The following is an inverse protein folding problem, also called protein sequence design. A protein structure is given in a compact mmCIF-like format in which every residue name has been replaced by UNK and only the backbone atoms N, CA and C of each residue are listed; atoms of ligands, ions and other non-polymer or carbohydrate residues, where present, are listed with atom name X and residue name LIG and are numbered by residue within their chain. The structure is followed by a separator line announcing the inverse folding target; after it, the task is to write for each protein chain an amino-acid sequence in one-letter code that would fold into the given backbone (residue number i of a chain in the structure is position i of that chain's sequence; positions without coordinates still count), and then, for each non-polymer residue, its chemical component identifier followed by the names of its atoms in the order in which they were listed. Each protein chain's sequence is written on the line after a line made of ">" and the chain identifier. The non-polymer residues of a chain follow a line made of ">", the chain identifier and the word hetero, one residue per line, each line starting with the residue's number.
data_IF_761282515469
#
_entry.id   IF_761282515469
#
_cell.length_a   1.000
_cell.length_b   1.000
_cell.length_c   1.000
_cell.angle_alpha   90.00
_cell.angle_beta   90.00
_cell.angle_gamma   90.00
#
_symmetry.space_group_name_H-M   'P 1'
#
loop_
_entity.id
_entity.type
_entity.pdbx_description
1 polymer ?
#
# COMPACT_ATOMS: atom_id res chain seq x y z
N UNK A 1 14.69 70.06 -12.64
CA UNK A 1 13.77 68.44 -13.06
C UNK A 1 15.17 67.73 -12.14
N UNK A 2 14.43 66.78 -11.51
CA UNK A 2 15.58 66.05 -10.54
C UNK A 2 14.16 64.97 -10.08
N UNK A 3 15.12 63.82 -10.00
CA UNK A 3 14.97 63.02 -8.32
C UNK A 3 16.22 62.39 -8.40
N UNK A 4 17.38 62.77 -7.27
CA UNK A 4 18.25 62.51 -6.92
C UNK A 4 18.05 61.38 -5.99
N UNK A 5 18.42 60.34 -6.42
CA UNK A 5 18.89 58.73 -5.68
C UNK A 5 19.76 59.39 -4.50
N UNK A 6 19.05 59.27 -3.03
CA UNK A 6 20.00 59.79 -2.07
C UNK A 6 19.92 58.44 -0.91
N UNK A 7 20.72 58.14 -1.13
CA UNK A 7 21.60 57.15 0.49
C UNK A 7 21.46 58.10 1.35
N UNK A 8 20.77 57.40 2.81
CA UNK A 8 20.61 58.45 4.00
C UNK A 8 21.90 57.18 5.04
N UNK A 9 22.98 57.93 4.88
CA UNK A 9 23.97 57.85 5.70
C UNK A 9 23.43 57.66 7.26
N UNK A 10 23.59 57.16 8.17
CA UNK A 10 23.43 57.25 9.48
C UNK A 10 24.53 58.30 10.15
N UNK A 11 24.00 59.36 10.45
CA UNK A 11 25.01 60.26 11.13
C UNK A 11 24.43 60.64 12.38
N UNK A 12 25.83 60.37 13.12
CA UNK A 12 25.97 60.77 14.76
C UNK A 12 25.72 62.11 15.31
N UNK A 13 24.87 62.58 16.22
CA UNK A 13 25.36 63.96 16.32
C UNK A 13 24.46 63.93 17.79
N UNK A 14 25.08 63.98 18.73
CA UNK A 14 24.60 64.82 20.51
C UNK A 14 24.09 65.83 20.48
N UNK A 15 22.98 66.06 20.31
CA UNK A 15 22.08 67.15 21.09
C UNK A 15 20.67 66.61 22.32
N UNK A 16 20.87 67.32 23.53
CA UNK A 16 20.01 67.07 24.46
C UNK A 16 18.74 67.60 24.45
N UNK A 17 17.76 66.85 23.45
CA UNK A 17 16.48 67.21 23.76
C UNK A 17 15.70 66.11 24.30
N UNK A 18 15.18 66.44 25.45
CA UNK A 18 14.06 64.96 25.17
C UNK A 18 13.01 65.09 24.71
N UNK A 19 13.44 65.02 23.27
CA UNK A 19 11.99 64.26 22.12
C UNK A 19 11.47 63.03 22.95
N UNK A 20 10.21 62.84 23.54
CA UNK A 20 9.89 61.76 23.89
C UNK A 20 9.64 60.95 22.55
N UNK A 21 10.46 59.77 22.46
CA UNK A 21 10.21 58.67 21.24
C UNK A 21 8.69 58.73 20.98
N UNK A 22 8.63 59.09 19.48
CA UNK A 22 7.09 58.99 19.12
C UNK A 22 7.43 57.35 18.78
N UNK A 23 6.92 57.00 19.29
CA UNK A 23 6.57 54.99 19.53
C UNK A 23 5.93 55.05 18.22
N UNK A 24 6.39 55.44 17.49
CA UNK A 24 4.71 54.77 16.28
C UNK A 24 4.57 53.19 16.83
N UNK A 25 3.55 52.89 16.12
CA UNK A 25 2.89 51.33 16.18
C UNK A 25 3.50 50.55 15.01
N UNK A 26 3.63 49.57 15.42
CA UNK A 26 4.29 48.42 14.28
C UNK A 26 5.91 47.96 14.81
N UNK A 27 6.36 47.94 14.17
CA UNK A 27 7.62 46.46 13.96
C UNK A 27 8.52 47.75 14.71
N UNK A 28 9.59 47.72 15.38
CA UNK A 28 10.61 47.93 16.44
C UNK A 28 11.65 47.33 16.31
N UNK A 29 13.05 47.49 16.61
CA UNK A 29 14.01 46.61 16.36
C UNK A 29 15.02 46.95 17.53
N UNK A 30 15.63 46.11 18.34
CA UNK A 30 16.61 46.30 19.66
C UNK A 30 17.55 45.35 19.96
N UNK A 31 18.66 46.31 19.91
CA UNK A 31 19.75 44.73 20.21
C UNK A 31 19.87 43.17 19.09
N UNK A 32 19.16 44.06 17.61
CA UNK A 32 19.53 43.05 16.88
C UNK A 32 18.13 42.45 16.91
N UNK A 33 17.01 41.97 17.78
CA UNK A 33 15.93 41.23 17.85
C UNK A 33 14.72 42.30 17.76
N UNK A 34 13.53 41.73 16.78
CA UNK A 34 12.31 42.49 16.63
C UNK A 34 11.54 42.61 17.03
N UNK A 35 10.70 43.24 17.87
CA UNK A 35 9.26 43.61 18.58
C UNK A 35 8.11 44.14 17.68
N UNK A 36 6.93 44.29 18.50
CA UNK A 36 5.92 44.77 17.85
C UNK A 36 5.40 45.07 18.86
N UNK A 37 5.16 46.67 18.73
CA UNK A 37 4.24 47.76 19.44
C UNK A 37 2.67 48.13 19.04
N UNK A 38 1.61 47.67 19.41
CA UNK A 38 0.35 47.59 19.40
C UNK A 38 0.31 49.28 19.28
N UNK A 39 -1.24 49.13 18.08
CA UNK A 39 -1.40 50.32 17.70
C UNK A 39 -2.19 51.28 19.05
N UNK A 40 -3.07 50.78 19.55
CA UNK A 40 -4.17 50.81 20.49
C UNK A 40 -3.64 51.59 21.63
N UNK A 41 -2.99 50.67 21.96
CA UNK A 41 -2.02 50.57 23.94
C UNK A 41 -0.50 51.77 23.52
N UNK A 42 0.05 51.94 22.07
CA UNK A 42 1.41 51.82 22.65
C UNK A 42 2.10 51.54 23.28
N UNK A 43 2.25 50.23 23.49
CA UNK A 43 2.36 49.16 24.07
C UNK A 43 3.66 47.79 23.48
N UNK A 44 4.45 47.32 23.90
CA UNK A 44 5.10 46.10 23.15
C UNK A 44 3.98 45.38 23.81
N UNK A 45 3.73 44.18 22.63
CA UNK A 45 2.62 42.90 22.60
C UNK A 45 3.80 41.76 23.45
N UNK A 46 3.20 40.99 23.66
CA UNK A 46 3.63 39.59 23.90
C UNK A 46 2.63 38.41 23.82
N UNK A 47 3.48 37.19 23.53
CA UNK A 47 2.38 35.43 23.05
C UNK A 47 1.33 36.15 22.27
N UNK A 48 1.64 36.84 21.30
CA UNK A 48 0.23 37.41 20.53
C UNK A 48 0.96 37.19 18.95
N UNK A 49 -0.04 36.46 17.78
CA UNK A 49 0.17 36.73 16.72
C UNK A 49 -0.36 37.73 15.98
N UNK A 50 0.68 38.02 14.86
CA UNK A 50 0.82 39.13 13.90
C UNK A 50 0.70 38.76 12.41
N UNK A 51 -0.93 38.96 12.22
CA UNK A 51 -0.69 38.77 10.36
C UNK A 51 -0.58 39.77 9.57
N UNK A 52 0.25 39.92 8.70
CA UNK A 52 0.49 40.82 7.42
C UNK A 52 0.51 40.52 6.28
N UNK A 53 0.25 41.52 5.36
CA UNK A 53 0.16 40.45 3.73
C UNK A 53 1.18 40.09 3.66
N UNK A 54 2.68 39.65 4.32
CA UNK A 54 3.76 38.58 3.85
C UNK A 54 2.98 37.23 4.74
N UNK A 55 2.02 36.98 5.73
CA UNK A 55 1.52 36.14 6.20
C UNK A 55 1.85 35.93 7.65
N UNK A 56 2.30 34.86 8.84
CA UNK A 56 2.05 35.26 10.03
C UNK A 56 3.65 34.92 10.94
N UNK A 57 3.32 36.35 11.84
CA UNK A 57 4.24 36.13 12.81
C UNK A 57 4.10 35.82 14.26
N UNK A 58 5.13 35.71 15.12
CA UNK A 58 4.59 34.93 16.61
C UNK A 58 6.21 36.03 17.25
N UNK A 59 5.26 36.94 18.53
CA UNK A 59 6.04 37.71 19.48
C UNK A 59 5.69 36.69 20.80
N UNK A 60 7.09 36.64 20.93
CA UNK A 60 7.24 35.73 22.45
C UNK A 60 7.07 35.97 23.31
N UNK A 61 7.18 35.56 25.06
CA UNK A 61 6.70 35.66 26.01
C UNK A 61 7.78 36.92 26.57
N UNK A 62 9.02 36.79 25.87
CA UNK A 62 9.87 38.46 26.05
C UNK A 62 9.87 39.52 25.16
N UNK A 63 8.31 39.71 24.73
CA UNK A 63 7.98 40.35 23.47
C UNK A 63 8.96 40.39 22.25
N UNK A 64 9.85 39.51 22.10
CA UNK A 64 10.61 39.90 20.68
C UNK A 64 10.05 38.76 19.88
N UNK A 65 9.84 38.86 18.49
CA UNK A 65 9.88 37.90 17.30
C UNK A 65 10.46 36.26 17.51
N UNK A 66 9.86 35.54 17.53
CA UNK A 66 10.34 34.33 17.17
C UNK A 66 10.51 33.83 16.16
N UNK A 67 12.11 33.15 16.20
CA UNK A 67 12.48 32.41 14.96
C UNK A 67 12.54 31.15 15.69
N UNK A 68 12.58 29.75 14.35
CA UNK A 68 13.22 28.38 14.65
C UNK A 68 11.41 28.13 15.56
N UNK A 69 11.48 26.84 15.77
CA UNK A 69 10.62 25.86 16.76
C UNK A 69 10.19 26.62 18.04
N UNK A 70 8.83 26.48 17.87
CA UNK A 70 8.30 26.91 19.10
C UNK A 70 6.30 26.37 19.20
N UNK A 71 6.33 25.98 20.31
CA UNK A 71 4.85 25.17 20.91
C UNK A 71 4.14 26.35 21.22
N UNK A 72 2.82 26.66 20.62
CA UNK A 72 2.07 27.62 20.95
C UNK A 72 0.35 26.78 20.78
N UNK A 73 -0.41 26.44 22.34
CA UNK A 73 -1.03 26.12 21.91
C UNK A 73 -1.15 24.73 21.84
N UNK A 74 -0.60 23.87 22.36
CA UNK A 74 0.09 22.84 22.11
C UNK A 74 0.39 22.32 21.16
N UNK A 75 0.66 23.50 20.33
CA UNK A 75 0.93 22.81 18.59
C UNK A 75 2.45 23.44 18.15
N UNK A 76 2.88 22.42 17.53
CA UNK A 76 4.73 23.36 17.14
C UNK A 76 4.37 23.99 15.48
N UNK A 77 4.89 24.78 15.75
CA UNK A 77 5.25 25.96 14.70
C UNK A 77 6.71 26.58 14.11
N UNK A 78 7.07 25.96 12.94
CA UNK A 78 8.29 26.92 12.97
C UNK A 78 7.86 28.12 11.91
N UNK A 79 8.97 28.82 12.74
CA UNK A 79 9.04 30.48 11.75
C UNK A 79 10.51 30.65 11.67
N UNK A 80 10.36 30.72 10.31
CA UNK A 80 12.15 30.90 9.59
C UNK A 80 12.69 32.06 10.38
N UNK A 81 13.68 32.66 9.65
CA UNK A 81 14.99 33.32 10.32
C UNK A 81 14.58 35.02 9.86
N UNK A 82 13.25 35.28 9.33
CA UNK A 82 12.73 36.29 9.17
C UNK A 82 11.76 36.67 10.19
N UNK A 83 11.39 35.40 11.09
CA UNK A 83 10.36 35.71 11.85
C UNK A 83 8.61 34.78 10.97
N UNK A 84 8.86 34.55 9.58
CA UNK A 84 7.66 34.32 8.82
C UNK A 84 7.30 33.16 9.06
N UNK A 85 6.00 32.18 9.75
CA UNK A 85 5.55 31.52 10.08
C UNK A 85 5.69 30.28 8.39
N UNK A 86 6.50 29.24 9.12
CA UNK A 86 6.97 28.24 7.39
C UNK A 86 5.02 27.20 7.97
N UNK A 87 4.99 27.30 6.41
CA UNK A 87 3.89 25.74 5.75
C UNK A 87 4.61 25.19 4.98
N UNK A 88 3.99 24.01 4.76
CA UNK A 88 4.47 23.27 3.56
C UNK A 88 5.32 22.09 4.49
N UNK A 89 6.22 21.57 2.99
CA UNK A 89 7.65 20.66 3.55
C UNK A 89 8.68 21.65 3.47
N UNK A 90 9.38 21.49 4.92
CA UNK A 90 10.70 21.95 5.46
C UNK A 90 11.44 20.84 5.81
N UNK A 91 12.95 21.49 4.89
CA UNK A 91 14.35 20.61 5.40
C UNK A 91 14.90 21.29 6.58
N UNK A 92 14.85 20.45 7.93
CA UNK A 92 15.27 21.16 8.71
C UNK A 92 16.33 20.16 9.72
N UNK A 93 17.57 20.77 9.78
CA UNK A 93 18.64 20.18 10.56
C UNK A 93 18.80 18.93 9.49
N UNK A 94 18.72 18.81 8.24
CA UNK A 94 18.78 17.32 7.32
C UNK A 94 17.70 16.56 7.43
N UNK A 95 16.55 17.13 8.31
CA UNK A 95 14.84 16.22 8.50
C UNK A 95 14.14 17.36 7.95
N UNK A 96 13.19 16.08 6.68
CA UNK A 96 12.06 16.64 6.49
C UNK A 96 10.98 16.65 7.83
N UNK A 97 9.79 17.93 7.51
CA UNK A 97 8.92 18.39 8.37
C UNK A 97 7.72 18.42 7.16
N UNK A 98 6.72 18.28 7.72
CA UNK A 98 5.61 18.88 7.13
C UNK A 98 5.01 19.97 8.15
N UNK A 99 4.80 21.44 7.83
CA UNK A 99 3.63 22.31 8.55
C UNK A 99 2.64 22.24 7.65
N UNK A 100 1.20 22.16 8.60
CA UNK A 100 -0.10 22.54 7.84
C UNK A 100 -0.62 23.88 6.99
N UNK A 101 -1.28 24.55 6.41
CA UNK A 101 -1.57 25.67 6.45
C UNK A 101 -2.24 26.70 7.16
N UNK A 102 -2.46 26.25 8.65
CA UNK A 102 -2.25 26.80 9.68
C UNK A 102 -1.07 26.78 10.17
N UNK A 103 -0.03 26.40 9.79
CA UNK A 103 1.64 26.21 10.62
C UNK A 103 1.70 25.33 11.45
N UNK A 104 0.54 24.55 11.63
CA UNK A 104 0.96 23.45 12.79
C UNK A 104 1.53 22.10 12.23
N UNK A 105 2.84 21.77 12.81
CA UNK A 105 3.35 20.67 12.50
C UNK A 105 2.66 19.42 12.61
N UNK A 106 2.83 18.45 11.15
CA UNK A 106 2.17 17.16 10.89
C UNK A 106 2.83 16.01 11.58
N UNK A 107 2.07 15.50 12.45
CA UNK A 107 2.80 14.26 12.90
C UNK A 107 1.61 12.62 12.23
N UNK A 108 1.91 11.78 12.34
CA UNK A 108 1.35 10.56 11.72
C UNK A 108 1.12 10.89 10.14
N UNK A 109 0.22 10.07 9.92
CA UNK A 109 -0.09 9.54 8.41
C UNK A 109 -0.46 11.45 7.32
N UNK A 110 0.45 11.40 6.38
CA UNK A 110 -0.04 12.27 5.71
C UNK A 110 -0.28 11.82 4.26
N UNK A 111 -1.65 12.15 3.47
CA UNK A 111 -1.98 11.70 2.78
C UNK A 111 -1.71 13.65 1.50
N UNK A 112 -1.07 13.50 0.88
CA UNK A 112 -1.17 14.77 -0.62
C UNK A 112 -1.55 14.27 -1.63
N UNK A 113 -2.26 14.97 -2.40
CA UNK A 113 -3.08 14.85 -3.58
C UNK A 113 -2.25 15.97 -4.35
N UNK A 114 -1.78 15.63 -5.73
CA UNK A 114 -1.28 16.46 -6.25
C UNK A 114 -1.04 15.85 -8.14
N UNK A 115 -2.20 16.89 -8.94
CA UNK A 115 -2.55 16.80 -10.39
C UNK A 115 -3.21 15.11 -10.08
N UNK A 116 -4.18 14.76 -9.51
CA UNK A 116 -4.38 13.34 -9.50
C UNK A 116 -3.41 12.31 -9.11
N UNK A 117 -2.59 12.83 -8.60
CA UNK A 117 -1.71 11.42 -8.17
C UNK A 117 -1.53 11.69 -7.00
N UNK A 118 -1.55 10.39 -5.85
CA UNK A 118 -1.84 10.59 -4.55
C UNK A 118 -0.79 10.09 -4.27
N UNK A 119 0.17 10.59 -3.06
CA UNK A 119 1.35 10.19 -2.42
C UNK A 119 0.79 9.74 -0.92
N UNK A 120 1.42 9.51 -0.26
CA UNK A 120 1.50 9.24 1.38
C UNK A 120 2.83 9.08 1.81
N UNK A 121 2.82 9.51 3.56
CA UNK A 121 3.83 10.18 3.54
C UNK A 121 3.62 9.53 5.74
N UNK A 122 4.64 8.92 6.12
CA UNK A 122 3.98 8.83 7.98
C UNK A 122 5.61 9.92 7.99
N UNK A 123 4.72 11.06 9.47
CA UNK A 123 5.82 11.62 10.31
C UNK A 123 5.64 11.64 11.84
N UNK A 124 6.37 11.07 12.08
CA UNK A 124 6.91 10.90 13.68
C UNK A 124 6.51 11.32 14.36
N UNK A 125 6.51 10.87 15.20
CA UNK A 125 5.85 11.67 16.85
C UNK A 125 7.00 13.04 17.33
N UNK A 126 8.28 12.98 16.33
CA UNK A 126 9.20 14.14 16.41
C UNK A 126 8.55 15.23 15.42
N UNK A 127 7.51 14.62 14.71
CA UNK A 127 7.74 15.68 12.99
C UNK A 127 8.28 14.94 12.17
N UNK A 128 9.56 14.34 12.22
CA UNK A 128 10.59 13.99 11.02
C UNK A 128 9.54 13.00 10.45
N UNK A 129 10.01 13.28 9.00
CA UNK A 129 9.55 11.83 7.92
C UNK A 129 10.03 11.18 7.86
N UNK A 130 9.35 9.77 7.94
CA UNK A 130 10.21 8.49 7.46
C UNK A 130 10.66 8.15 6.47
N UNK A 131 11.34 7.16 6.55
CA UNK A 131 11.81 6.42 5.19
C UNK A 131 12.41 5.13 5.96
N UNK A 132 12.42 4.34 4.86
CA UNK A 132 12.71 2.92 4.93
C UNK A 132 11.68 1.82 5.98
N UNK A 133 11.49 0.60 6.63
CA UNK A 133 11.25 -0.03 7.47
C UNK A 133 10.19 0.51 8.44
N UNK A 134 9.38 0.56 8.60
CA UNK A 134 8.36 1.24 9.72
C UNK A 134 7.05 0.14 10.07
N UNK A 135 7.25 0.01 11.02
CA UNK A 135 6.01 -0.73 12.13
C UNK A 135 5.11 -0.17 12.64
N UNK A 136 3.82 0.13 11.77
CA UNK A 136 2.65 0.62 12.48
C UNK A 136 1.53 -0.59 13.23
N UNK A 137 1.26 -0.23 14.83
CA UNK A 137 0.32 -1.06 14.83
C UNK A 137 0.15 -2.69 14.28
N UNK A 138 1.08 -3.74 14.76
CA UNK A 138 1.79 -4.74 14.39
C UNK A 138 1.87 -5.15 12.38
N UNK A 139 1.56 -3.61 11.29
CA UNK A 139 1.82 -3.77 10.31
C UNK A 139 3.44 -3.51 9.37
N UNK A 140 4.10 -4.00 8.61
CA UNK A 140 5.00 -3.48 8.08
C UNK A 140 4.04 -2.60 7.17
N UNK A 141 5.20 -1.15 6.80
CA UNK A 141 5.08 -0.41 5.71
C UNK A 141 6.50 0.25 5.25
N UNK A 142 6.80 0.20 4.04
CA UNK A 142 7.69 0.89 3.52
C UNK A 142 7.75 2.06 2.83
N UNK A 143 8.72 3.33 3.32
CA UNK A 143 8.60 4.57 2.49
C UNK A 143 9.99 4.81 2.04
N UNK A 144 10.16 5.17 0.89
CA UNK A 144 10.94 5.07 -0.12
C UNK A 144 11.98 6.11 0.52
N UNK A 145 13.50 5.84 0.08
CA UNK A 145 14.21 6.23 1.16
C UNK A 145 14.72 7.67 0.41
N UNK A 146 14.55 7.66 -1.06
CA UNK A 146 14.55 9.19 -1.57
C UNK A 146 13.26 10.18 -1.09
N UNK A 147 12.33 9.95 -1.60
CA UNK A 147 11.60 10.69 -0.94
C UNK A 147 10.44 10.75 0.28
N UNK A 148 10.76 9.59 0.72
CA UNK A 148 9.99 9.29 1.83
C UNK A 148 7.81 9.03 1.58
N UNK A 149 7.99 8.34 0.16
CA UNK A 149 6.82 8.19 -0.13
C UNK A 149 6.36 6.30 0.49
N UNK A 150 5.41 6.16 0.52
CA UNK A 150 4.78 4.76 0.98
C UNK A 150 4.90 3.74 -0.31
N UNK A 151 5.64 2.87 -0.29
CA UNK A 151 5.38 1.86 -1.50
C UNK A 151 3.71 1.25 -1.03
N UNK A 152 3.17 0.96 -2.43
CA UNK A 152 1.50 0.49 -2.27
C UNK A 152 1.19 -0.08 -3.58
N UNK A 153 0.68 -1.11 -3.91
CA UNK A 153 -0.33 -1.92 -4.76
C UNK A 153 1.05 -2.60 -5.37
N UNK A 154 1.98 -2.53 -5.15
CA UNK A 154 3.15 -3.01 -5.59
C UNK A 154 4.03 -4.49 -5.42
N UNK A 155 4.99 -4.84 -5.98
CA UNK A 155 6.10 -5.51 -5.70
C UNK A 155 7.06 -4.72 -5.37
N UNK A 156 8.45 -4.75 -4.90
CA UNK A 156 9.50 -3.80 -4.59
C UNK A 156 10.14 -4.72 -4.10
N UNK A 157 11.93 -4.54 -4.94
CA UNK A 157 13.14 -5.37 -4.78
C UNK A 157 14.03 -4.58 -3.41
N UNK A 158 13.40 -4.51 -2.22
CA UNK A 158 14.48 -3.96 -1.34
C UNK A 158 15.94 -5.16 -0.49
N UNK A 159 17.14 -4.22 -0.71
CA UNK A 159 17.86 -4.95 -0.31
C UNK A 159 17.88 -6.32 -0.95
N UNK A 160 18.18 -6.64 -2.39
CA UNK A 160 17.92 -7.87 -2.79
C UNK A 160 17.12 -8.36 -2.90
N UNK A 161 15.94 -8.10 -1.82
CA UNK A 161 14.82 -9.13 -1.47
C UNK A 161 13.84 -8.47 -2.14
N UNK A 162 12.51 -9.41 -2.61
CA UNK A 162 11.24 -9.28 -3.13
C UNK A 162 10.50 -9.07 -2.19
N UNK A 163 9.41 -7.94 -2.32
CA UNK A 163 8.23 -8.19 -1.16
C UNK A 163 7.39 -7.39 -1.70
N UNK A 164 5.75 -7.92 -1.11
CA UNK A 164 4.49 -7.39 -1.84
C UNK A 164 4.15 -6.87 -0.86
N UNK A 165 3.29 -5.65 -1.19
CA UNK A 165 2.81 -4.73 -0.70
C UNK A 165 0.95 -4.46 -1.28
N UNK A 166 0.10 -4.35 -0.24
CA UNK A 166 -0.99 -4.07 -0.55
C UNK A 166 -1.46 -2.97 -1.00
N UNK A 167 -3.06 -2.52 -1.23
CA UNK A 167 -3.26 -1.03 -1.92
C UNK A 167 -3.24 0.12 -0.85
N UNK A 168 -3.01 -0.59 0.66
CA UNK A 168 -3.33 -0.31 1.78
C UNK A 168 -1.98 0.38 2.51
N UNK A 169 -0.79 -0.25 1.42
CA UNK A 169 0.98 -0.45 1.69
C UNK A 169 1.31 -1.28 2.92
N UNK A 170 0.41 -1.90 3.05
CA UNK A 170 0.96 -2.98 3.94
C UNK A 170 1.55 -4.23 3.69
N UNK A 171 2.73 -4.31 3.88
CA UNK A 171 3.76 -5.76 3.41
C UNK A 171 3.30 -6.67 4.06
N UNK A 172 2.45 -7.70 2.41
CA UNK A 172 2.03 -8.99 2.73
C UNK A 172 2.76 -10.48 3.08
N UNK A 173 2.27 -11.05 3.61
CA UNK A 173 2.83 -12.62 4.44
C UNK A 173 2.18 -13.75 3.89
N UNK A 174 2.49 -14.60 3.87
CA UNK A 174 2.04 -15.96 2.94
C UNK A 174 1.89 -15.97 1.83
N UNK A 175 0.69 -16.66 1.33
CA UNK A 175 0.58 -16.68 -0.25
C UNK A 175 -0.29 -15.81 -0.95
N UNK A 176 0.27 -15.18 -1.68
CA UNK A 176 -0.36 -13.92 -2.62
C UNK A 176 -0.50 -14.81 -3.88
N UNK A 177 -1.50 -14.11 -4.85
CA UNK A 177 -1.78 -14.65 -6.34
C UNK A 177 -2.09 -13.09 -6.71
N UNK A 178 -1.70 -13.53 -8.36
CA UNK A 178 -2.71 -12.24 -9.36
C UNK A 178 -2.50 -12.96 -10.61
N UNK A 179 -3.73 -12.70 -11.42
CA UNK A 179 -4.18 -13.46 -12.53
C UNK A 179 -3.66 -15.17 -12.78
N UNK A 180 -3.45 -15.68 -11.74
CA UNK A 180 -3.16 -17.06 -11.70
C UNK A 180 -1.86 -17.51 -11.42
N UNK A 181 -1.37 -16.79 -10.92
CA UNK A 181 0.42 -16.74 -10.90
C UNK A 181 -0.01 -16.92 -9.36
N UNK A 182 0.97 -17.79 -8.54
CA UNK A 182 1.20 -17.25 -7.29
C UNK A 182 2.25 -17.76 -6.74
N UNK A 183 2.59 -16.80 -5.22
CA UNK A 183 3.97 -16.64 -4.80
C UNK A 183 3.58 -16.50 -3.51
N UNK A 184 4.68 -16.96 -2.73
CA UNK A 184 4.67 -17.25 -1.04
C UNK A 184 5.85 -15.94 -0.69
N UNK A 185 5.55 -15.79 0.39
CA UNK A 185 6.12 -14.46 1.19
C UNK A 185 6.18 -14.97 2.63
N UNK A 186 7.53 -14.80 3.21
CA UNK A 186 7.93 -15.68 4.27
C UNK A 186 7.32 -14.59 5.37
N UNK A 187 7.38 -14.92 6.67
CA UNK A 187 6.57 -14.31 7.50
C UNK A 187 7.54 -12.70 7.97
N UNK A 188 8.85 -12.56 7.49
CA UNK A 188 9.50 -11.49 7.04
C UNK A 188 8.92 -10.52 5.78
N UNK A 189 8.03 -10.98 5.22
CA UNK A 189 7.60 -10.70 3.63
C UNK A 189 8.65 -10.72 2.68
N UNK A 190 9.34 -11.72 2.70
CA UNK A 190 10.57 -12.36 1.38
C UNK A 190 9.93 -13.16 1.11
N UNK A 191 9.80 -13.04 -0.62
CA UNK A 191 9.16 -13.65 -1.25
C UNK A 191 10.43 -14.75 -1.26
N UNK A 192 9.68 -16.30 -1.51
CA UNK A 192 10.42 -17.32 -1.25
C UNK A 192 10.58 -17.83 -2.93
N UNK A 193 12.04 -18.72 -3.10
CA UNK A 193 11.97 -19.55 -4.33
C UNK A 193 12.26 -21.06 -4.05
N UNK A 194 12.26 -21.80 -4.99
CA UNK A 194 12.63 -23.11 -4.86
C UNK A 194 11.74 -23.69 -3.67
N UNK A 195 11.93 -24.83 -3.41
CA UNK A 195 10.86 -25.92 -2.66
C UNK A 195 10.44 -25.51 -1.51
N UNK A 196 9.19 -25.43 -0.83
CA UNK A 196 8.17 -25.33 0.03
C UNK A 196 7.33 -25.97 0.67
N UNK A 197 7.61 -26.52 2.10
CA UNK A 197 6.44 -27.45 2.59
C UNK A 197 5.75 -26.68 3.61
N UNK A 198 4.32 -27.60 3.54
CA UNK A 198 3.89 -26.84 4.56
C UNK A 198 3.81 -27.28 5.78
N UNK A 199 2.78 -26.81 6.88
CA UNK A 199 2.42 -27.55 8.07
C UNK A 199 2.09 -28.94 8.18
N UNK A 200 1.33 -28.94 6.66
CA UNK A 200 0.52 -30.72 6.73
C UNK A 200 1.44 -31.37 5.83
N UNK A 201 2.67 -31.14 5.11
CA UNK A 201 3.84 -31.76 4.57
C UNK A 201 3.95 -31.93 3.42
N UNK A 202 2.62 -31.17 2.44
CA UNK A 202 2.24 -30.87 1.31
C UNK A 202 3.87 -30.03 0.73
N UNK A 203 4.58 -30.45 -0.29
CA UNK A 203 5.45 -30.10 -0.94
C UNK A 203 4.66 -28.82 -2.14
N UNK A 204 5.23 -27.86 -2.57
CA UNK A 204 5.34 -27.03 -3.90
C UNK A 204 6.65 -26.16 -4.08
N UNK A 205 6.99 -25.62 -5.38
CA UNK A 205 7.90 -25.14 -6.28
C UNK A 205 7.12 -23.80 -6.32
N UNK A 206 8.69 -23.03 -6.08
CA UNK A 206 8.27 -22.03 -6.48
C UNK A 206 9.45 -21.92 -7.31
N UNK A 207 9.48 -20.95 -8.30
CA UNK A 207 10.46 -20.99 -9.71
C UNK A 207 11.48 -20.37 -8.98
N UNK A 208 12.56 -20.54 -9.32
CA UNK A 208 14.00 -20.36 -8.83
C UNK A 208 14.15 -18.75 -9.44
N UNK A 209 13.57 -18.58 -10.68
CA UNK A 209 14.13 -16.98 -11.36
C UNK A 209 13.02 -15.68 -10.93
N UNK A 210 11.86 -16.54 -10.84
CA UNK A 210 10.74 -15.50 -10.30
C UNK A 210 9.91 -15.46 -9.26
N UNK A 211 9.98 -16.99 -9.18
CA UNK A 211 9.53 -17.10 -7.59
C UNK A 211 7.79 -17.59 -7.89
N UNK A 212 7.20 -17.49 -9.19
CA UNK A 212 6.24 -18.10 -9.32
C UNK A 212 5.70 -19.92 -9.24
N UNK A 213 4.59 -19.72 -8.32
CA UNK A 213 4.50 -21.38 -8.33
C UNK A 213 4.34 -22.18 -9.03
N UNK A 214 4.83 -23.64 -9.29
CA UNK A 214 4.51 -24.42 -10.42
C UNK A 214 3.41 -25.27 -10.53
N UNK A 215 2.65 -25.34 -11.59
CA UNK A 215 1.35 -25.99 -12.09
C UNK A 215 2.09 -26.44 -13.26
N UNK A 216 1.20 -28.07 -13.11
CA UNK A 216 1.85 -29.02 -13.79
C UNK A 216 3.19 -29.68 -14.34
N UNK A 217 3.25 -30.13 -15.36
CA UNK A 217 4.79 -30.69 -15.11
C UNK A 217 5.99 -29.49 -15.29
N UNK A 218 6.71 -30.03 -14.72
CA UNK A 218 8.39 -29.09 -14.61
C UNK A 218 9.14 -30.09 -14.24
N UNK A 219 10.49 -29.73 -14.63
CA UNK A 219 11.70 -30.23 -14.57
C UNK A 219 12.73 -29.36 -13.40
N UNK A 220 13.20 -29.78 -12.44
CA UNK A 220 13.76 -29.39 -11.03
C UNK A 220 14.95 -30.65 -11.11
N UNK A 221 16.39 -29.74 -11.27
CA UNK A 221 17.60 -30.46 -11.21
C UNK A 221 17.40 -31.84 -11.81
N UNK A 222 17.12 -32.22 -13.74
CA UNK A 222 17.49 -33.09 -14.39
C UNK A 222 15.97 -33.90 -13.58
N UNK A 223 15.17 -34.18 -12.87
CA UNK A 223 13.86 -34.50 -12.42
C UNK A 223 13.00 -33.99 -12.75
N UNK A 224 11.78 -35.34 -13.34
CA UNK A 224 10.51 -34.40 -13.21
C UNK A 224 9.36 -34.67 -12.33
N UNK A 225 8.62 -33.76 -11.73
CA UNK A 225 7.80 -33.65 -11.49
C UNK A 225 6.25 -33.01 -11.69
N UNK A 226 5.07 -33.37 -11.49
CA UNK A 226 3.94 -32.68 -11.28
C UNK A 226 3.42 -32.33 -10.14
N UNK A 227 2.68 -30.99 -10.69
CA UNK A 227 2.15 -30.50 -9.64
C UNK A 227 1.07 -30.20 -9.78
N UNK A 228 -0.23 -30.13 -8.88
CA UNK A 228 -1.23 -30.43 -9.01
C UNK A 228 -1.93 -28.38 -9.34
N UNK A 229 -3.38 -28.07 -9.91
CA UNK A 229 -3.19 -26.46 -9.60
C UNK A 229 -2.95 -25.72 -8.32
N UNK A 230 -3.46 -26.27 -7.82
CA UNK A 230 -3.03 -25.82 -6.27
C UNK A 230 -2.02 -25.66 -5.90
N UNK A 231 -1.12 -26.16 -6.68
CA UNK A 231 0.69 -26.12 -6.58
C UNK A 231 0.84 -27.48 -5.63
N UNK A 232 0.23 -27.84 -5.19
CA UNK A 232 1.26 -29.46 -4.66
C UNK A 232 1.34 -30.24 -5.39
N UNK A 233 2.51 -31.22 -5.15
CA UNK A 233 3.43 -31.68 -5.73
C UNK A 233 2.58 -33.25 -5.42
N UNK A 234 2.67 -33.79 -6.62
CA UNK A 234 1.49 -34.94 -6.63
C UNK A 234 2.73 -36.43 -6.70
N UNK A 235 2.32 -37.04 -5.72
CA UNK A 235 3.36 -38.75 -5.91
C UNK A 235 2.18 -39.80 -6.12
N UNK A 236 2.60 -40.59 -6.34
CA UNK A 236 2.12 -41.99 -6.47
C UNK A 236 1.49 -42.00 -8.32
N UNK A 237 0.77 -42.91 -8.44
CA UNK A 237 0.55 -42.64 -10.27
C UNK A 237 -0.38 -41.80 -10.70
N UNK A 238 -0.34 -41.20 -11.92
CA UNK A 238 -0.66 -39.51 -12.16
C UNK A 238 -1.01 -40.57 -14.00
N UNK A 239 -2.48 -40.09 -14.35
CA UNK A 239 -3.15 -40.33 -15.12
C UNK A 239 -3.07 -38.90 -15.84
N UNK A 240 -2.31 -38.33 -17.26
CA UNK A 240 -2.05 -37.36 -17.67
C UNK A 240 -2.53 -37.20 -19.45
N UNK A 241 -3.43 -36.95 -20.29
CA UNK A 241 -3.90 -37.05 -20.85
C UNK A 241 -4.13 -38.77 -21.94
N UNK A 242 -4.12 -39.28 -21.15
CA UNK A 242 -4.80 -40.83 -20.95
C UNK A 242 -2.93 -41.55 -21.35
N UNK A 243 -2.34 -41.12 -20.31
CA UNK A 243 -1.02 -41.60 -20.29
C UNK A 243 -0.82 -42.00 -19.11
N UNK A 244 0.06 -43.02 -18.29
CA UNK A 244 0.24 -43.50 -16.90
C UNK A 244 1.42 -43.04 -16.71
N UNK A 245 1.75 -42.60 -15.68
CA UNK A 245 2.97 -42.19 -14.95
C UNK A 245 2.95 -42.52 -13.65
N UNK A 246 4.18 -42.80 -13.10
CA UNK A 246 4.71 -42.95 -11.63
C UNK A 246 5.42 -42.02 -11.11
N UNK A 247 4.96 -41.16 -10.19
CA UNK A 247 5.69 -40.33 -9.03
C UNK A 247 5.78 -40.77 -7.89
N UNK A 248 7.70 -40.93 -7.80
CA UNK A 248 8.11 -41.08 -6.48
C UNK A 248 7.05 -41.34 -4.92
N UNK A 249 6.50 -42.27 -4.34
CA UNK A 249 6.02 -41.90 -3.33
C UNK A 249 6.78 -40.70 -2.44
N UNK A 250 7.49 -40.69 -2.20
CA UNK A 250 8.56 -40.04 -1.24
C UNK A 250 9.12 -38.73 -1.48
N UNK A 251 9.81 -38.63 -2.59
CA UNK A 251 10.31 -37.68 -3.33
C UNK A 251 9.68 -37.03 -4.52
N UNK A 252 9.12 -37.91 -5.03
CA UNK A 252 7.44 -36.82 -6.40
C UNK A 252 8.32 -37.20 -7.92
N UNK A 253 9.60 -37.42 -7.56
CA UNK A 253 10.13 -38.30 -9.24
C UNK A 253 9.80 -39.02 -9.82
N UNK A 254 9.43 -38.77 -11.15
CA UNK A 254 8.53 -39.60 -12.43
C UNK A 254 9.52 -40.24 -12.31
N UNK A 255 9.59 -41.54 -12.50
CA UNK A 255 10.19 -42.32 -13.35
C UNK A 255 10.15 -42.89 -14.45
N UNK A 256 11.36 -42.77 -15.97
CA UNK A 256 11.81 -42.95 -16.86
C UNK A 256 12.81 -43.98 -17.24
N UNK A 257 12.77 -44.29 -18.29
CA UNK A 257 13.58 -45.67 -18.96
C UNK A 257 14.13 -46.29 -18.13
N UNK A 258 12.92 -47.11 -17.27
CA UNK A 258 13.42 -47.85 -16.49
C UNK A 258 12.30 -49.28 -16.14
N UNK A 259 12.29 -50.15 -15.31
CA UNK A 259 11.28 -50.75 -14.56
C UNK A 259 11.75 -50.84 -13.11
N UNK A 260 9.85 -50.20 -12.66
CA UNK A 260 9.94 -50.67 -10.97
C UNK A 260 9.27 -51.66 -10.76
N UNK A 261 9.50 -51.92 -10.00
CA UNK A 261 8.11 -53.32 -8.42
C UNK A 261 7.86 -51.89 -7.46
N UNK A 262 6.11 -52.06 -7.78
CA UNK A 262 4.90 -51.06 -7.05
C UNK A 262 4.33 -51.89 -7.16
N UNK A 263 4.21 -52.28 -5.37
CA UNK A 263 2.84 -52.90 -4.99
C UNK A 263 3.08 -54.18 -5.21
N UNK A 264 4.32 -54.97 -5.39
CA UNK A 264 4.50 -56.47 -5.97
C UNK A 264 4.09 -56.57 -7.38
N UNK A 265 3.92 -55.58 -8.14
CA UNK A 265 4.15 -55.71 -9.41
C UNK A 265 4.86 -54.75 -10.86
N UNK A 266 5.23 -55.49 -11.31
CA UNK A 266 6.49 -54.91 -12.75
C UNK A 266 5.57 -54.31 -13.34
N UNK A 267 6.34 -52.66 -13.46
CA UNK A 267 5.79 -51.53 -14.17
C UNK A 267 7.36 -51.19 -15.57
N UNK A 268 7.16 -51.19 -16.69
CA UNK A 268 8.17 -50.66 -17.03
C UNK A 268 7.95 -49.27 -18.10
N UNK A 269 8.57 -47.95 -17.55
CA UNK A 269 8.56 -46.98 -18.11
C UNK A 269 9.33 -46.77 -19.49
N UNK A 270 8.91 -45.97 -20.20
CA UNK A 270 9.99 -45.81 -21.34
C UNK A 270 10.20 -44.37 -21.06
N UNK A 271 11.48 -43.89 -22.12
CA UNK A 271 12.50 -42.41 -22.01
C UNK A 271 11.61 -41.23 -22.13
N UNK A 272 10.30 -40.96 -21.77
CA UNK A 272 9.57 -39.88 -21.48
C UNK A 272 8.72 -40.62 -20.46
N UNK A 273 8.95 -41.71 -19.56
CA UNK A 273 8.19 -41.97 -18.13
C UNK A 273 6.67 -42.46 -18.25
N UNK A 274 5.80 -42.35 -19.54
CA UNK A 274 4.86 -42.81 -19.77
C UNK A 274 5.19 -44.80 -19.66
N UNK A 275 4.03 -45.07 -18.64
CA UNK A 275 4.07 -46.61 -18.59
C UNK A 275 3.52 -47.54 -19.65
N UNK A 276 4.29 -48.07 -19.97
CA UNK A 276 4.15 -49.49 -21.13
C UNK A 276 3.16 -50.96 -20.82
N UNK A 277 3.63 -51.21 -19.22
CA UNK A 277 2.68 -52.18 -18.86
C UNK A 277 1.50 -51.87 -18.86
N UNK A 278 0.68 -52.89 -18.64
CA UNK A 278 -0.31 -52.99 -17.88
C UNK A 278 -1.21 -52.12 -16.29
N UNK A 279 -1.83 -51.49 -16.71
CA UNK A 279 -2.05 -50.28 -15.61
C UNK A 279 -3.47 -51.03 -14.71
N UNK A 280 -4.21 -51.94 -14.88
CA UNK A 280 -5.28 -52.23 -14.45
C UNK A 280 -5.53 -52.50 -12.28
N UNK A 281 -6.46 -51.77 -12.14
CA UNK A 281 -6.32 -52.16 -10.62
C UNK A 281 -5.46 -51.01 -9.62
N UNK A 282 -4.77 -49.94 -10.54
CA UNK A 282 -4.29 -48.98 -9.84
C UNK A 282 -5.19 -47.80 -9.16
N UNK A 283 -4.76 -46.97 -8.07
CA UNK A 283 -5.40 -45.82 -7.65
C UNK A 283 -4.42 -44.85 -8.33
N UNK A 284 -5.27 -43.79 -8.94
CA UNK A 284 -4.61 -42.77 -9.88
C UNK A 284 -4.82 -41.35 -9.51
N UNK A 285 -4.09 -40.45 -9.54
CA UNK A 285 -4.31 -38.52 -9.51
C UNK A 285 -4.41 -38.84 -10.89
N UNK A 286 -5.80 -38.20 -11.34
CA UNK A 286 -6.06 -37.29 -12.44
C UNK A 286 -5.78 -36.05 -12.59
N UNK A 287 -4.99 -35.54 -13.91
CA UNK A 287 -4.80 -34.50 -14.08
C UNK A 287 -5.48 -33.45 -14.59
N UNK A 288 -5.60 -32.75 -13.72
CA UNK A 288 -6.99 -31.82 -14.28
C UNK A 288 -6.29 -30.93 -15.78
N UNK A 289 -7.07 -31.28 -16.65
CA UNK A 289 -6.58 -30.83 -18.19
C UNK A 289 -7.82 -29.63 -18.50
N UNK A 290 -7.50 -28.01 -18.34
CA UNK A 290 -8.21 -26.89 -18.09
C UNK A 290 -9.22 -27.19 -19.54
N UNK A 291 -10.40 -27.46 -19.24
CA UNK A 291 -11.47 -26.14 -19.86
C UNK A 291 -12.90 -26.01 -19.37
N UNK A 292 -12.90 -24.66 -19.54
CA UNK A 292 -13.93 -23.88 -18.99
C UNK A 292 -13.44 -22.99 -17.02
N UNK A 293 -13.24 -22.36 -17.52
CA UNK A 293 -13.20 -21.59 -15.83
C UNK A 293 -14.96 -21.31 -15.35
N UNK A 294 -15.28 -22.32 -14.13
CA UNK A 294 -16.31 -21.51 -13.43
C UNK A 294 -15.72 -21.69 -12.05
N UNK A 295 -15.89 -20.14 -11.83
CA UNK A 295 -15.52 -19.36 -10.73
C UNK A 295 -15.74 -19.84 -9.44
N UNK A 296 -15.49 -20.76 -8.57
CA UNK A 296 -15.32 -21.49 -7.06
C UNK A 296 -14.49 -20.85 -6.37
N UNK A 297 -14.86 -19.27 -5.74
CA UNK A 297 -14.14 -18.23 -4.76
C UNK A 297 -13.93 -19.09 -3.72
N UNK A 298 -12.85 -20.22 -3.42
CA UNK A 298 -12.77 -20.72 -2.57
C UNK A 298 -11.46 -19.35 -1.44
N UNK A 299 -12.35 -18.59 -0.55
CA UNK A 299 -11.89 -18.31 0.30
C UNK A 299 -11.47 -18.45 1.41
N UNK A 300 -9.97 -18.76 1.02
CA UNK A 300 -8.96 -19.71 2.25
C UNK A 300 -8.49 -18.33 3.10
N UNK A 301 -9.58 -18.65 4.67
CA UNK A 301 -9.23 -17.40 5.30
C UNK A 301 -8.26 -17.46 6.38
N UNK A 302 -7.35 -16.66 6.17
CA UNK A 302 -5.87 -16.52 7.24
C UNK A 302 -6.70 -16.49 8.43
N UNK A 303 -6.32 -17.11 9.82
CA UNK A 303 -6.77 -16.54 10.75
C UNK A 303 -6.22 -15.53 11.31
N UNK A 304 -7.06 -14.50 12.23
CA UNK A 304 -6.89 -12.91 12.43
C UNK A 304 -7.48 -13.26 13.76
N UNK A 305 -6.23 -12.76 14.92
CA UNK A 305 -6.15 -12.77 16.23
C UNK A 305 -7.06 -11.85 16.97
N UNK A 306 -7.47 -12.44 18.05
CA UNK A 306 -8.65 -12.09 19.02
C UNK A 306 -8.58 -10.66 19.81
N UNK A 307 -10.06 -9.91 19.49
CA UNK A 307 -10.10 -8.94 21.01
C UNK A 307 -11.94 -8.83 20.96
N UNK A 308 -11.71 -9.44 22.12
CA UNK A 308 -13.40 -9.40 23.08
C UNK A 308 -14.48 -8.16 22.71
N UNK A 309 -15.35 -8.11 22.64
CA UNK A 309 -16.65 -7.47 23.63
C UNK A 309 -17.73 -8.29 23.55
N UNK A 310 -19.22 -8.41 24.36
CA UNK A 310 -20.06 -9.11 24.14
C UNK A 310 -21.17 -8.51 23.18
N UNK A 311 -22.23 -9.13 22.78
CA UNK A 311 -23.26 -9.13 23.10
C UNK A 311 -24.16 -10.10 22.45
N UNK A 312 -25.29 -10.78 23.37
CA UNK A 312 -26.12 -12.25 22.39
C UNK A 312 -27.02 -11.95 21.70
N UNK A 313 -27.59 -13.06 20.97
CA UNK A 313 -28.66 -13.29 20.96
C UNK A 313 -28.60 -14.66 19.91
N UNK A 314 -29.07 -15.50 19.91
CA UNK A 314 -29.05 -17.59 20.56
C UNK A 314 -29.99 -17.95 18.69
N UNK A 315 -29.32 -18.72 18.11
CA UNK A 315 -30.22 -19.49 17.38
C UNK A 315 -29.15 -20.94 16.73
N UNK A 316 -29.47 -22.00 17.11
CA UNK A 316 -29.79 -23.25 16.07
C UNK A 316 -28.52 -23.87 15.81
N UNK A 317 -27.90 -24.49 16.08
CA UNK A 317 -26.87 -25.96 15.27
C UNK A 317 -27.64 -26.11 13.90
N UNK A 318 -26.04 -26.78 13.32
CA UNK A 318 -26.48 -26.95 11.99
C UNK A 318 -24.77 -27.21 11.27
N UNK A 319 -23.95 -28.52 11.68
CA UNK A 319 -23.01 -28.48 11.19
C UNK A 319 -22.65 -29.26 10.03
N UNK A 320 -22.07 -28.95 9.16
CA UNK A 320 -21.76 -29.64 8.35
C UNK A 320 -20.43 -29.69 7.67
N UNK A 321 -19.60 -30.66 8.10
CA UNK A 321 -18.54 -30.89 7.63
C UNK A 321 -18.71 -30.98 6.40
N UNK A 322 -17.92 -30.26 5.60
CA UNK A 322 -17.26 -30.21 4.13
C UNK A 322 -16.05 -31.16 4.10
N UNK A 323 -16.34 -32.55 4.05
CA UNK A 323 -15.35 -33.29 3.71
C UNK A 323 -14.87 -33.35 1.93
N UNK A 324 -13.66 -32.31 1.42
CA UNK A 324 -13.48 -32.89 -0.12
C UNK A 324 -12.91 -34.38 -0.11
N UNK A 325 -14.35 -34.81 -0.64
CA UNK A 325 -13.70 -35.95 -1.36
C UNK A 325 -13.12 -36.34 -2.25
N UNK A 326 -12.21 -37.00 -2.23
CA UNK A 326 -10.87 -37.21 -3.32
C UNK A 326 -11.54 -38.22 -4.00
N UNK A 327 -11.91 -37.81 -4.92
CA UNK A 327 -12.82 -39.10 -6.05
C UNK A 327 -11.89 -40.42 -6.14
N UNK A 328 -11.77 -41.07 -5.82
CA UNK A 328 -10.79 -42.11 -5.86
C UNK A 328 -11.68 -43.09 -6.83
N UNK A 329 -11.62 -42.95 -8.49
CA UNK A 329 -12.13 -44.12 -9.49
C UNK A 329 -11.02 -45.29 -9.64
N UNK A 330 -11.64 -46.63 -9.42
CA UNK A 330 -11.54 -47.51 -10.08
C UNK A 330 -11.92 -47.59 -11.23
N UNK A 331 -11.35 -47.60 -12.24
CA UNK A 331 -11.57 -47.56 -13.89
C UNK A 331 -12.00 -48.93 -14.10
N UNK A 332 -13.48 -48.88 -14.51
CA UNK A 332 -13.80 -49.98 -15.11
C UNK A 332 -14.59 -49.25 -16.22
N UNK A 333 -14.40 -49.46 -17.53
CA UNK A 333 -14.93 -49.42 -18.77
C UNK A 333 -16.50 -49.25 -19.50
N UNK A 334 -17.70 -48.98 -19.56
CA UNK A 334 -18.54 -49.78 -20.26
C UNK A 334 -19.30 -48.31 -20.87
N UNK A 335 -19.61 -48.49 -22.18
CA UNK A 335 -20.45 -47.07 -23.10
C UNK A 335 -21.95 -46.86 -22.34
N UNK A 336 -22.70 -46.05 -22.57
CA UNK A 336 -23.92 -45.65 -23.03
C UNK A 336 -24.32 -44.11 -22.94
N UNK A 337 -24.65 -43.05 -24.07
CA UNK A 337 -25.10 -42.46 -24.54
C UNK A 337 -26.27 -42.06 -24.19
N UNK A 338 -26.89 -40.96 -23.40
CA UNK A 338 -28.46 -40.11 -24.21
C UNK A 338 -28.75 -38.66 -23.78
N UNK A 339 -29.38 -37.95 -24.37
CA UNK A 339 -29.60 -36.51 -24.77
C UNK A 339 -30.81 -36.10 -24.11
N UNK A 340 -30.77 -34.93 -24.43
CA UNK A 340 -32.24 -34.26 -24.28
C UNK A 340 -32.12 -33.24 -23.33
N UNK A 341 -32.08 -31.83 -23.00
CA UNK A 341 -32.95 -30.93 -23.28
C UNK A 341 -34.14 -30.41 -21.95
N UNK A 342 -33.59 -28.66 -21.88
CA UNK A 342 -34.48 -28.22 -21.31
C UNK A 342 -36.36 -27.25 -21.80
N UNK A 343 -36.60 -27.19 -21.07
CA UNK A 343 -37.64 -25.96 -21.54
C UNK A 343 -38.52 -25.00 -20.12
N UNK A 344 -38.06 -23.88 -20.23
CA UNK A 344 -38.46 -22.85 -19.24
C UNK A 344 -39.83 -22.27 -19.09
N UNK A 345 -40.53 -21.81 -18.19
CA UNK A 345 -41.77 -20.44 -18.76
C UNK A 345 -41.31 -19.05 -17.83
N UNK A 346 -41.67 -18.11 -18.21
CA UNK A 346 -41.39 -16.93 -17.35
C UNK A 346 -43.12 -16.11 -17.27
N UNK A 347 -42.74 -15.38 -16.13
CA UNK A 347 -44.31 -14.11 -16.39
C UNK A 347 -43.56 -13.68 -14.97
N UNK A 348 -44.04 -12.66 -14.10
CA UNK A 348 -44.89 -11.34 -14.79
C UNK A 348 -44.50 -10.19 -14.03
N UNK A 349 -44.12 -8.97 -13.72
CA UNK A 349 -43.92 -7.83 -12.65
C UNK A 349 -45.39 -7.82 -11.87
N UNK A 350 -45.40 -6.46 -11.42
CA UNK A 350 -44.49 -5.40 -11.38
C UNK A 350 -44.26 -4.65 -10.32
N UNK A 351 -44.37 -3.12 -10.70
CA UNK A 351 -43.52 -1.94 -9.74
C UNK A 351 -43.89 -1.54 -8.74
N UNK A 352 -42.91 -0.71 -7.77
CA UNK A 352 -43.31 0.92 -7.48
C UNK A 352 -41.96 1.34 -6.77
N UNK A 353 -42.50 2.72 -7.38
CA UNK A 353 -41.40 4.00 -7.35
C UNK A 353 -41.04 4.35 -5.86
N UNK A 354 -40.27 5.00 -5.57
CA UNK A 354 -39.91 5.86 -5.08
C UNK A 354 -38.69 6.68 -4.63
N UNK A 355 -38.50 7.91 -5.24
CA UNK A 355 -37.55 8.25 -5.37
C UNK A 355 -36.90 9.75 -3.88
N UNK A 356 -35.39 9.82 -3.87
CA UNK A 356 -35.56 11.19 -3.50
C UNK A 356 -34.41 11.74 -4.22
N UNK A 357 -34.76 13.08 -4.21
CA UNK A 357 -33.44 14.04 -4.92
C UNK A 357 -33.04 15.22 -3.69
N UNK A 358 -31.68 15.61 -3.81
CA UNK A 358 -31.43 16.63 -2.81
C UNK A 358 -30.20 17.00 -4.29
N UNK A 359 -30.32 18.30 -4.46
CA UNK A 359 -29.81 19.81 -4.95
C UNK A 359 -28.94 20.46 -4.09
N UNK A 360 -27.59 20.47 -4.36
CA UNK A 360 -27.17 21.73 -3.92
C UNK A 360 -25.64 21.81 -4.39
N UNK A 361 -25.45 23.25 -5.36
CA UNK A 361 -24.28 23.73 -6.44
C UNK A 361 -23.21 24.28 -5.62
N UNK A 362 -22.07 24.51 -5.60
CA UNK A 362 -20.98 25.16 -5.31
C UNK A 362 -19.88 24.92 -6.37
N UNK A 363 -19.69 26.03 -7.05
CA UNK A 363 -18.04 26.24 -7.63
C UNK A 363 -17.40 26.66 -7.07
N UNK A 364 -15.95 25.53 -7.46
CA UNK A 364 -14.75 26.15 -6.76
C UNK A 364 -13.63 26.26 -7.74
N UNK A 365 -12.92 26.91 -7.73
CA UNK A 365 -11.60 27.30 -8.90
C UNK A 365 -10.82 26.59 -8.69
N UNK A 366 -10.11 25.83 -9.76
CA UNK A 366 -8.98 25.06 -9.60
C UNK A 366 -7.69 25.88 -9.14
N UNK A 367 -7.38 25.92 -8.12
CA UNK A 367 -5.99 25.93 -7.84
C UNK A 367 -5.44 24.58 -7.15
N UNK A 368 -4.14 23.98 -7.30
CA UNK A 368 -3.14 22.92 -7.52
C UNK A 368 -4.03 23.14 -5.78
N UNK A 369 -4.68 22.45 -4.62
CA UNK A 369 -5.24 22.16 -3.32
C UNK A 369 -4.72 20.90 -3.10
N UNK A 370 -3.38 21.14 -2.10
CA UNK A 370 -3.05 19.81 -1.83
C UNK A 370 -3.62 19.68 -0.05
N UNK A 371 -4.93 18.26 -0.93
CA UNK A 371 -6.03 17.55 0.41
C UNK A 371 -4.75 17.10 1.55
N UNK A 372 -4.57 17.75 1.94
CA UNK A 372 -4.04 16.99 3.50
C UNK A 372 -4.85 15.93 4.22
N UNK A 373 -4.82 14.63 4.51
CA UNK A 373 -5.83 13.99 5.29
C UNK A 373 -4.56 13.32 6.43
N UNK A 374 -5.00 12.80 7.34
CA UNK A 374 -4.07 12.40 8.67
C UNK A 374 -4.92 10.81 9.21
N UNK A 375 -5.52 9.81 8.18
CA UNK A 375 -6.08 8.97 8.35
C UNK A 375 -5.02 7.41 7.44
N UNK A 376 -5.05 6.18 8.10
CA UNK A 376 -3.84 5.31 7.33
C UNK A 376 -4.49 5.72 6.31
N UNK A 377 -3.76 4.97 4.71
CA UNK A 377 -4.29 4.66 3.58
C UNK A 377 -5.23 3.09 4.17
N UNK A 378 -6.45 2.97 3.62
CA UNK A 378 -7.46 2.31 3.70
C UNK A 378 -7.22 1.39 2.66
N UNK A 379 -7.97 -0.35 2.57
CA UNK A 379 -7.64 -1.16 1.83
C UNK A 379 -9.02 -0.76 0.46
N UNK A 380 -9.01 -0.22 -0.67
CA UNK A 380 -9.93 0.02 -1.87
C UNK A 380 -9.73 -1.44 -3.07
N UNK A 381 -10.84 -2.08 -2.90
CA UNK A 381 -11.35 -3.11 -3.80
C UNK A 381 -11.78 -1.59 -4.74
N UNK A 382 -11.13 -1.53 -6.09
CA UNK A 382 -11.31 -1.38 -6.70
C UNK A 382 -11.83 -2.20 -8.45
N UNK A 383 -13.31 -2.46 -8.09
CA UNK A 383 -13.58 -2.98 -9.82
C UNK A 383 -13.61 -0.99 -10.60
N UNK A 384 -12.63 -1.09 -11.22
CA UNK A 384 -12.75 -0.70 -12.92
C UNK A 384 -12.36 -0.69 -13.66
N UNK A 385 -13.08 -0.45 -15.23
CA UNK A 385 -12.81 -0.55 -16.43
C UNK A 385 -12.25 0.88 -17.01
N UNK A 386 -11.00 0.94 -17.25
CA UNK A 386 -10.56 2.24 -18.64
C UNK A 386 -11.71 3.71 -18.35
N UNK A 387 -11.04 4.98 -18.63
CA UNK A 387 -10.29 5.66 -20.18
C UNK A 387 -9.66 6.72 -19.80
N UNK A 388 -8.41 6.74 -20.67
CA UNK A 388 -7.51 7.92 -20.75
C UNK A 388 -8.33 9.26 -21.36
N UNK A 389 -8.05 10.32 -20.76
CA UNK A 389 -7.69 11.53 -22.07
C UNK A 389 -7.67 12.67 -21.39
N UNK A 390 -6.52 13.91 -21.69
CA UNK A 390 -6.41 14.99 -22.15
C UNK A 390 -5.90 15.83 -21.55
N UNK A 391 -4.95 16.78 -22.33
CA UNK A 391 -4.20 17.67 -22.24
C UNK A 391 -5.22 19.50 -21.90
N UNK A 392 -4.65 20.41 -21.82
CA UNK A 392 -4.51 21.87 -21.64
C UNK A 392 -3.86 22.25 -20.89
N UNK A 393 -3.60 23.78 -21.10
CA UNK A 393 -1.91 24.67 -20.61
C UNK A 393 -2.27 25.64 -19.89
N UNK A 394 -1.33 26.32 -19.31
CA UNK A 394 -0.60 27.19 -18.66
C UNK A 394 -1.17 28.67 -18.57
N UNK A 395 -1.27 29.00 -17.09
CA UNK A 395 -0.45 30.32 -17.28
C UNK A 395 0.02 30.85 -15.38
N UNK A 396 1.06 32.09 -15.35
CA UNK A 396 2.35 32.46 -15.07
C UNK A 396 1.99 32.92 -13.03
N UNK A 397 2.92 32.49 -12.69
CA UNK A 397 3.51 32.46 -11.32
C UNK A 397 3.42 34.28 -10.26
N UNK A 398 2.57 34.01 -8.97
CA UNK A 398 2.78 34.64 -8.06
C UNK A 398 3.73 34.28 -7.04
N UNK A 399 5.19 34.80 -7.12
CA UNK A 399 6.33 34.58 -6.02
C UNK A 399 5.60 33.80 -4.70
N UNK A 400 5.90 32.84 -4.58
CA UNK A 400 5.99 31.47 -4.14
C UNK A 400 7.41 31.42 -3.25
N UNK A 401 8.39 32.34 -2.61
CA UNK A 401 9.72 31.87 -2.00
C UNK A 401 9.28 32.04 -1.01
N UNK A 402 9.39 30.48 -0.68
CA UNK A 402 9.18 29.60 0.21
C UNK A 402 8.69 27.80 -0.16
N UNK A 403 7.66 27.56 -1.07
CA UNK A 403 7.71 26.16 -1.12
C UNK A 403 9.16 25.44 -1.79
N UNK A 404 9.46 24.82 -0.58
CA UNK A 404 10.29 23.79 -1.20
C UNK A 404 9.85 22.72 -1.97
N UNK A 405 9.89 22.02 -2.95
CA UNK A 405 9.34 21.05 -3.48
C UNK A 405 9.75 19.95 -3.00
N UNK A 406 8.33 19.53 -2.08
CA UNK A 406 8.96 18.04 -1.48
C UNK A 406 10.18 17.57 -1.51
N UNK A 407 10.49 16.62 -0.64
CA UNK A 407 11.69 15.45 -0.87
C UNK A 407 11.82 14.77 -1.85
N UNK A 408 12.57 15.07 -2.91
CA UNK A 408 12.99 14.73 -4.05
C UNK A 408 13.51 13.34 -4.43
#
# INVERSE_FOLDING_TARGET
>A
MKAKLSVVGLSLAIGCTAIAPAVFAGWGQKDGKYYYVDDSTNEKIHNKWIHTSSGYYYIGSDSYMVTGWKKINDNWHYFRNNGLMATGWRQIDDKWYYLKDDGVMQTGWLKLTENDNTKWYYLKADGAMSTGWVQLNDKWYYFQPGDGTLIMDSWAKIDGKWYRFESNGVMQTGWYSNNGAYYYLNNKGVMQTGWKTDTSGNKYYLDSENGKMAQGWKSIDNNYYYFAQNGKMVTGWLEYNGSYYYLDKESGKMAKGKTLTIDNTEYSFNNDGACTSNVSGITVTHATTGSTQTSSSDTISSPGSSSSTSATNTSSNGSTTVTTTTTTVTTNTSSGTTTAQASGTVTGGPASSTGNVITSSGSTSSGNSVIASSTAPVNVSTNNSSTQSSVYTSSTPSLNEGLTVGPK
#
